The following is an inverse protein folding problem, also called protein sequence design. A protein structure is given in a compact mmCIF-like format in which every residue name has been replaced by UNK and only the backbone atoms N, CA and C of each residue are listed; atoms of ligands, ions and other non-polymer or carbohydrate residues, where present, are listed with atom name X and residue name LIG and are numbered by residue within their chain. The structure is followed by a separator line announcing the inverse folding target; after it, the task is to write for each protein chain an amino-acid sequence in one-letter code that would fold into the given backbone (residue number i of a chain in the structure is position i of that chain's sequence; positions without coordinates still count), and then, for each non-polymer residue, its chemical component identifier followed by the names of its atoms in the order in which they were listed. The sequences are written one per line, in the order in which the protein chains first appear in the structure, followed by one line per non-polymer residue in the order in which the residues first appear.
data_IF_449962474216
#
_entry.id   IF_449962474216
#
_cell.length_a   1.000
_cell.length_b   1.000
_cell.length_c   1.000
_cell.angle_alpha   90.00
_cell.angle_beta   90.00
_cell.angle_gamma   90.00
#
_symmetry.space_group_name_H-M   'P 1'
#
loop_
_entity.id
_entity.type
_entity.pdbx_description
1 polymer ?
#
# COMPACT_ATOMS: atom_id res chain seq x y z
N UNK A 1 25.57 -6.25 24.93
CA UNK A 1 25.00 -5.41 25.90
C UNK A 1 23.21 -6.08 25.77
N UNK A 2 22.81 -6.31 26.94
CA UNK A 2 21.30 -6.77 27.39
C UNK A 2 20.43 -5.20 27.25
N UNK A 3 19.13 -5.68 26.46
CA UNK A 3 18.13 -4.87 26.32
C UNK A 3 17.10 -5.23 26.73
N UNK A 4 16.27 -5.08 27.68
CA UNK A 4 14.80 -5.32 27.69
C UNK A 4 13.79 -4.41 27.82
N UNK A 5 12.43 -4.88 26.81
CA UNK A 5 11.46 -4.08 26.72
C UNK A 5 10.08 -4.69 27.01
N UNK A 6 9.25 -3.60 27.53
CA UNK A 6 7.26 -4.21 27.87
C UNK A 6 6.52 -4.32 26.69
N UNK A 7 6.22 -5.02 26.28
CA UNK A 7 4.59 -4.62 25.56
C UNK A 7 3.64 -4.85 26.13
N UNK A 8 2.70 -3.71 26.19
CA UNK A 8 1.74 -3.77 26.97
C UNK A 8 0.23 -4.10 26.19
N UNK A 9 -0.43 -4.84 26.18
CA UNK A 9 -1.66 -4.61 25.31
C UNK A 9 -2.98 -4.41 26.13
N UNK A 10 -3.69 -3.26 25.13
CA UNK A 10 -5.09 -2.41 26.23
C UNK A 10 -6.13 -2.60 25.42
N UNK A 11 -7.21 -3.27 26.09
CA UNK A 11 -8.07 -2.85 25.33
C UNK A 11 -9.54 -1.97 25.90
N UNK A 12 -10.38 -1.21 24.49
CA UNK A 12 -10.99 -0.29 25.01
C UNK A 12 -12.31 -0.71 25.47
N UNK A 13 -12.91 -0.02 26.97
CA UNK A 13 -14.02 -1.16 27.10
C UNK A 13 -15.39 0.03 27.54
N UNK A 14 -15.96 0.48 27.05
CA UNK A 14 -16.90 1.54 27.37
C UNK A 14 -15.95 3.23 27.56
N UNK A 15 -15.05 2.84 26.48
CA UNK A 15 -14.59 4.11 26.45
C UNK A 15 -12.96 4.71 27.35
N UNK A 16 -12.76 3.63 28.01
CA UNK A 16 -11.83 3.44 29.03
C UNK A 16 -10.69 2.51 28.50
N UNK A 17 -9.62 2.67 28.45
CA UNK A 17 -8.47 1.57 28.37
C UNK A 17 -7.98 0.99 29.46
N UNK A 18 -8.44 -0.35 29.38
CA UNK A 18 -7.67 -1.73 30.42
C UNK A 18 -6.88 -2.08 29.89
N UNK A 19 -5.75 -2.41 30.64
CA UNK A 19 -4.33 -3.32 30.51
C UNK A 19 -4.76 -4.86 30.51
N UNK A 20 -4.99 -5.59 29.39
CA UNK A 20 -5.00 -6.95 29.31
C UNK A 20 -4.03 -7.89 29.34
N UNK A 21 -2.73 -7.39 28.84
CA UNK A 21 -1.88 -8.01 28.94
C UNK A 21 -0.38 -7.54 29.18
N UNK A 22 0.85 -8.31 29.56
CA UNK A 22 1.88 -7.89 29.18
C UNK A 22 2.90 -8.73 28.75
N UNK A 23 4.21 -8.34 28.19
CA UNK A 23 5.27 -9.48 27.47
C UNK A 23 6.22 -8.76 27.71
N UNK A 24 7.15 -9.11 28.37
CA UNK A 24 8.79 -9.29 28.62
C UNK A 24 9.76 -9.65 27.96
N UNK A 25 9.87 -8.89 26.97
CA UNK A 25 10.89 -9.47 25.78
C UNK A 25 12.53 -8.89 26.46
N UNK A 26 13.36 -10.26 26.36
CA UNK A 26 14.70 -9.60 26.86
C UNK A 26 15.67 -10.13 25.75
N UNK A 27 16.44 -9.33 25.09
CA UNK A 27 17.72 -10.13 24.42
C UNK A 27 19.17 -9.24 24.49
N UNK A 28 19.89 -9.86 24.07
CA UNK A 28 21.23 -10.11 23.90
C UNK A 28 21.57 -9.55 22.67
N UNK A 29 22.78 -8.34 22.63
CA UNK A 29 22.82 -7.34 21.66
C UNK A 29 24.57 -8.05 21.36
N UNK A 30 25.26 -8.88 20.93
CA UNK A 30 26.40 -9.20 20.73
C UNK A 30 27.43 -8.19 20.08
N UNK A 31 28.24 -7.05 19.69
CA UNK A 31 28.79 -6.39 18.89
C UNK A 31 30.29 -7.19 18.66
N UNK A 32 30.48 -7.59 17.22
CA UNK A 32 31.86 -8.18 16.72
C UNK A 32 32.26 -7.06 15.55
N UNK A 33 33.35 -7.05 15.63
CA UNK A 33 33.98 -6.55 14.22
C UNK A 33 33.57 -7.12 12.98
N UNK A 34 33.19 -6.60 12.11
CA UNK A 34 32.46 -6.82 10.65
C UNK A 34 32.46 -6.09 9.45
N UNK A 35 33.48 -6.30 8.40
CA UNK A 35 33.73 -5.64 7.29
C UNK A 35 32.17 -5.46 6.08
N UNK A 36 31.57 -6.91 6.60
CA UNK A 36 30.28 -6.65 6.11
C UNK A 36 29.37 -5.38 5.99
N UNK A 37 29.32 -5.11 4.30
CA UNK A 37 28.42 -3.53 4.56
C UNK A 37 26.97 -4.33 3.43
N UNK A 38 25.64 -3.73 4.34
CA UNK A 38 24.32 -4.16 4.03
C UNK A 38 24.36 -4.35 2.22
N UNK A 39 23.38 -5.05 1.85
CA UNK A 39 22.88 -5.21 0.49
C UNK A 39 21.90 -3.37 0.50
N UNK A 40 22.11 -2.94 -0.33
CA UNK A 40 20.83 -1.85 -1.17
C UNK A 40 19.87 -2.26 -1.70
N UNK A 41 18.62 -2.05 -1.81
CA UNK A 41 17.04 -2.26 -2.06
C UNK A 41 17.16 -0.90 -2.90
N UNK A 42 16.39 -1.02 -4.21
CA UNK A 42 16.34 0.15 -5.26
C UNK A 42 14.73 0.90 -4.24
N UNK A 43 14.88 2.06 -4.28
CA UNK A 43 13.72 3.07 -3.52
C UNK A 43 12.46 2.53 -4.69
N UNK A 44 11.46 2.23 -4.10
CA UNK A 44 10.34 2.12 -4.74
C UNK A 44 9.37 3.13 -4.13
N UNK A 45 8.77 3.99 -5.02
CA UNK A 45 7.64 5.06 -4.46
C UNK A 45 6.39 4.54 -4.27
N UNK A 46 5.74 5.20 -3.49
CA UNK A 46 4.20 5.03 -3.33
C UNK A 46 3.42 5.46 -4.35
N UNK A 47 2.48 4.79 -4.49
CA UNK A 47 1.77 4.64 -5.44
C UNK A 47 -0.02 4.66 -5.23
N UNK A 48 -1.03 5.10 -6.25
CA UNK A 48 -2.43 4.85 -6.04
C UNK A 48 -2.96 4.19 -7.63
N UNK A 49 -3.83 3.15 -7.30
CA UNK A 49 -4.14 2.69 -8.17
C UNK A 49 -5.49 2.48 -8.23
N UNK A 50 -6.52 2.35 -9.67
CA UNK A 50 -7.62 2.30 -9.77
C UNK A 50 -8.23 0.75 -10.35
N UNK A 51 -9.25 0.15 -9.80
CA UNK A 51 -9.65 -1.23 -9.57
C UNK A 51 -9.26 -1.60 -11.20
N UNK A 52 -9.30 -2.37 -11.68
CA UNK A 52 -8.99 -2.96 -13.30
C UNK A 52 -7.72 -3.00 -13.88
N UNK A 53 -6.87 -1.78 -12.93
CA UNK A 53 -5.34 -1.28 -13.23
C UNK A 53 -4.44 -2.78 -12.64
N UNK A 54 -3.46 -3.13 -13.90
CA UNK A 54 -2.36 -3.99 -13.26
C UNK A 54 -1.06 -2.81 -12.68
N UNK A 55 -0.52 -3.57 -11.44
CA UNK A 55 0.82 -3.08 -11.01
C UNK A 55 1.99 -3.94 -11.43
N UNK A 56 2.69 -2.89 -12.33
CA UNK A 56 4.47 -4.16 -12.25
C UNK A 56 5.24 -3.27 -12.80
N UNK A 57 6.27 -3.71 -11.99
CA UNK A 57 7.69 -3.27 -12.06
C UNK A 57 8.28 -3.67 -11.71
N UNK A 58 9.96 -3.69 -11.40
CA UNK A 58 10.89 -4.06 -11.28
C UNK A 58 11.62 -3.99 -9.96
N UNK A 59 12.20 -4.65 -8.83
CA UNK A 59 12.83 -4.22 -7.77
C UNK A 59 14.50 -4.59 -8.00
N UNK A 60 15.19 -3.70 -8.09
CA UNK A 60 16.61 -3.84 -7.92
C UNK A 60 17.20 -4.33 -6.45
N UNK A 61 18.23 -5.33 -6.44
CA UNK A 61 18.85 -4.84 -5.19
C UNK A 61 20.80 -5.30 -5.49
N UNK A 62 21.43 -4.57 -4.75
CA UNK A 62 22.66 -5.11 -5.05
C UNK A 62 23.53 -4.75 -3.80
N UNK A 63 24.34 -5.40 -4.00
CA UNK A 63 25.61 -5.95 -2.91
C UNK A 63 27.05 -5.36 -2.70
N UNK A 64 27.31 -3.96 -2.17
CA UNK A 64 28.78 -3.24 -2.16
C UNK A 64 30.16 -4.80 -2.38
N UNK A 65 29.69 -5.26 -1.41
CA UNK A 65 30.81 -6.57 -1.32
C UNK A 65 30.46 -7.36 -2.47
N UNK A 66 31.16 -7.43 -3.46
CA UNK A 66 30.66 -8.02 -4.68
C UNK A 66 30.92 -9.45 -5.17
N UNK A 67 31.52 -10.17 -4.47
CA UNK A 67 31.66 -11.63 -3.92
C UNK A 67 30.27 -12.30 -3.14
N UNK A 68 29.23 -11.81 -2.99
CA UNK A 68 28.35 -12.15 -2.19
C UNK A 68 27.40 -11.74 -3.08
N UNK A 69 26.38 -13.13 -2.87
CA UNK A 69 25.04 -12.96 -3.58
C UNK A 69 23.74 -12.57 -2.41
N UNK A 70 22.89 -11.75 -3.38
CA UNK A 70 21.60 -10.97 -2.60
C UNK A 70 20.41 -12.00 -2.93
N UNK A 71 19.90 -12.40 -1.79
CA UNK A 71 18.68 -12.76 -2.01
C UNK A 71 17.49 -11.96 -1.99
N UNK A 72 16.29 -11.49 -2.80
CA UNK A 72 15.22 -10.46 -3.19
C UNK A 72 13.97 -11.09 -2.52
N UNK A 73 13.20 -10.34 -1.92
CA UNK A 73 11.85 -11.03 -1.27
C UNK A 73 11.15 -10.04 -1.12
N UNK A 74 9.97 -10.09 -1.35
CA UNK A 74 8.59 -9.50 -0.83
C UNK A 74 7.60 -9.71 -0.25
N UNK A 75 7.11 -9.05 1.04
CA UNK A 75 6.04 -9.78 2.00
C UNK A 75 5.26 -8.25 1.74
N UNK A 76 3.95 -8.58 2.36
CA UNK A 76 3.25 -7.63 2.70
C UNK A 76 1.59 -8.03 2.61
N UNK A 77 0.48 -7.59 2.75
CA UNK A 77 -0.73 -7.82 2.82
C UNK A 77 -1.50 -8.45 0.75
N UNK A 78 -0.60 -7.92 -0.03
CA UNK A 78 -1.10 -7.99 -1.26
C UNK A 78 -0.74 -9.23 -1.66
N UNK A 79 -0.02 -9.84 -0.68
CA UNK A 79 0.36 -11.09 -1.33
C UNK A 79 -0.52 -12.43 -0.45
N UNK A 80 -1.35 -12.10 0.54
CA UNK A 80 -2.35 -12.84 1.19
C UNK A 80 -3.96 -12.54 0.77
N UNK A 81 -4.63 -11.54 0.40
CA UNK A 81 -5.47 -11.52 -0.67
C UNK A 81 -6.35 -12.48 -1.35
N UNK A 82 -7.36 -12.75 -0.65
CA UNK A 82 -7.96 -13.73 -1.48
C UNK A 82 -8.41 -13.94 -2.90
N UNK A 83 -8.60 -12.98 -3.20
CA UNK A 83 -8.93 -12.28 -4.71
C UNK A 83 -8.00 -11.73 -5.40
N UNK A 84 -6.65 -12.46 -6.79
CA UNK A 84 -6.16 -11.61 -7.28
C UNK A 84 -4.68 -11.27 -6.03
N UNK A 85 -4.47 -12.11 -6.09
CA UNK A 85 -2.85 -11.32 -4.40
C UNK A 85 -1.94 -11.44 -5.82
N UNK A 86 -1.38 -10.32 -5.39
CA UNK A 86 0.20 -10.25 -5.86
C UNK A 86 1.06 -11.29 -5.94
N UNK A 87 1.64 -11.28 -7.12
CA UNK A 87 3.14 -12.32 -7.45
C UNK A 87 4.48 -11.88 -6.91
N UNK A 88 5.51 -11.97 -6.62
CA UNK A 88 6.92 -11.55 -6.72
C UNK A 88 8.01 -12.56 -7.12
N UNK A 89 8.54 -12.48 -8.17
CA UNK A 89 9.30 -13.30 -8.85
C UNK A 89 10.36 -12.75 -9.06
N UNK A 90 11.28 -13.77 -8.16
CA UNK A 90 13.07 -13.44 -7.88
C UNK A 90 13.79 -14.14 -8.85
N UNK A 91 14.76 -14.27 -9.39
CA UNK A 91 15.59 -15.55 -9.43
C UNK A 91 16.46 -15.74 -8.53
N UNK A 92 17.24 -16.94 -8.78
CA UNK A 92 17.94 -17.54 -7.69
C UNK A 92 19.35 -16.44 -7.31
N UNK A 93 19.74 -16.39 -5.98
CA UNK A 93 20.32 -15.16 -5.51
C UNK A 93 21.68 -15.05 -6.56
N UNK A 94 21.85 -13.72 -6.40
CA UNK A 94 22.98 -13.50 -7.46
C UNK A 94 23.21 -11.54 -7.21
N UNK A 95 24.33 -11.20 -7.45
CA UNK A 95 24.55 -9.78 -7.67
C UNK A 95 25.72 -9.18 -8.60
N UNK A 96 24.25 -7.87 -8.91
CA UNK A 96 23.02 -7.31 -8.23
C UNK A 96 21.70 -8.95 -8.96
N UNK A 97 20.58 -8.30 -8.43
CA UNK A 97 19.43 -9.12 -8.60
C UNK A 97 18.52 -8.59 -8.89
N UNK A 98 17.22 -8.79 -9.91
CA UNK A 98 16.23 -8.03 -10.21
C UNK A 98 14.89 -9.36 -9.91
N UNK A 99 14.11 -8.67 -9.08
CA UNK A 99 12.81 -9.11 -9.10
C UNK A 99 11.52 -7.99 -10.02
N UNK A 100 10.52 -9.02 -10.01
CA UNK A 100 8.83 -8.62 -10.94
C UNK A 100 8.36 -8.29 -9.30
N UNK A 101 7.52 -7.57 -9.60
CA UNK A 101 6.25 -7.25 -8.79
C UNK A 101 5.16 -7.82 -9.71
N UNK A 102 3.98 -7.95 -9.66
CA UNK A 102 2.90 -7.93 -10.30
C UNK A 102 1.51 -8.12 -9.38
N UNK A 103 0.94 -7.25 -9.69
CA UNK A 103 -0.52 -7.07 -9.08
C UNK A 103 -1.67 -6.70 -9.69
N UNK A 104 -2.65 -7.87 -10.06
CA UNK A 104 -3.94 -7.33 -10.80
C UNK A 104 -4.53 -6.72 -9.99
N UNK A 105 -5.33 -5.09 -9.70
CA UNK A 105 -6.44 -4.71 -9.10
C UNK A 105 -7.45 -5.11 -9.19
N UNK A 106 -8.55 -5.58 -7.82
CA UNK A 106 -9.92 -5.79 -8.16
C UNK A 106 -10.30 -4.98 -6.93
N UNK A 107 -11.63 -4.84 -7.19
CA UNK A 107 -12.56 -4.24 -6.41
C UNK A 107 -12.41 -4.64 -4.96
N UNK A 108 -12.29 -5.80 -4.45
CA UNK A 108 -12.02 -6.63 -2.95
C UNK A 108 -11.07 -5.98 -2.14
N UNK A 109 -10.57 -5.46 -3.18
CA UNK A 109 -8.75 -4.41 -2.61
C UNK A 109 -9.49 -2.99 -2.88
N UNK A 110 -10.04 -2.74 -3.00
CA UNK A 110 -10.28 -1.09 -2.40
C UNK A 110 -11.03 -0.85 -0.61
N UNK A 111 -10.29 -0.05 -0.17
CA UNK A 111 -10.39 0.62 0.98
C UNK A 111 -9.60 1.85 1.31
N UNK A 112 -10.19 1.97 2.45
CA UNK A 112 -9.38 3.74 2.90
C UNK A 112 -7.88 4.03 3.73
N UNK A 113 -7.13 2.19 4.18
CA UNK A 113 -5.90 2.48 4.41
C UNK A 113 -5.27 1.76 3.05
N UNK A 114 -3.75 2.41 2.80
CA UNK A 114 -2.72 1.58 1.97
C UNK A 114 -2.68 0.39 1.75
N UNK A 115 -2.13 -0.75 0.77
CA UNK A 115 -1.46 -1.72 1.34
C UNK A 115 -0.04 -1.24 1.30
N UNK A 116 0.49 -2.24 1.96
CA UNK A 116 2.25 -1.93 2.29
C UNK A 116 3.10 -3.05 1.88
N UNK A 117 3.93 -3.18 1.18
CA UNK A 117 4.59 -3.81 0.60
C UNK A 117 6.35 -3.71 1.02
N UNK A 118 6.73 -4.61 1.46
CA UNK A 118 8.29 -4.90 1.73
C UNK A 118 9.09 -5.26 1.50
N UNK A 119 10.09 -4.88 0.33
CA UNK A 119 11.13 -5.22 -0.13
C UNK A 119 12.10 -5.88 0.58
N UNK A 120 12.59 -6.77 0.81
CA UNK A 120 13.99 -6.64 1.86
C UNK A 120 14.87 -8.44 1.00
N UNK A 121 16.44 -7.17 0.91
CA UNK A 121 17.57 -7.57 -0.04
C UNK A 121 18.24 -8.47 1.77
N UNK A 122 18.98 -9.39 1.15
CA UNK A 122 19.93 -10.15 2.50
C UNK A 122 21.01 -10.69 1.46
N UNK A 123 22.38 -10.54 2.16
CA UNK A 123 23.57 -11.30 1.59
C UNK A 123 23.69 -12.14 2.28
N UNK A 124 24.64 -13.11 1.58
CA UNK A 124 25.07 -14.72 2.04
C UNK A 124 26.28 -14.75 2.57
N UNK A 125 26.72 -13.33 3.29
CA UNK A 125 27.61 -13.32 4.31
C UNK A 125 28.13 -14.21 5.45
N UNK A 126 29.38 -15.27 5.45
CA UNK A 126 29.35 -16.34 6.31
C UNK A 126 29.80 -16.06 7.56
N UNK A 127 29.53 -16.88 8.53
CA UNK A 127 30.15 -16.90 10.06
C UNK A 127 31.31 -17.33 9.86
N UNK A 128 32.60 -17.17 10.69
CA UNK A 128 32.16 -16.64 11.81
C UNK A 128 32.62 -14.95 12.08
N UNK A 129 32.96 -14.50 10.75
CA UNK A 129 33.82 -13.50 10.35
C UNK A 129 32.97 -12.02 10.23
N UNK A 130 31.61 -12.77 9.67
CA UNK A 130 30.86 -11.76 8.76
C UNK A 130 29.20 -12.53 9.11
N UNK A 131 28.38 -11.53 9.70
CA UNK A 131 26.85 -11.66 9.85
C UNK A 131 26.58 -11.41 8.18
N UNK A 132 24.94 -12.07 8.14
CA UNK A 132 24.28 -12.20 7.43
C UNK A 132 24.09 -10.61 7.05
N UNK A 133 23.58 -9.66 6.27
CA UNK A 133 22.85 -8.27 6.24
C UNK A 133 21.61 -8.35 6.23
N UNK A 134 21.07 -7.89 6.18
CA UNK A 134 19.50 -7.21 5.03
C UNK A 134 19.42 -5.92 5.24
N UNK A 135 19.03 -5.17 4.17
CA UNK A 135 18.59 -3.89 4.16
C UNK A 135 16.62 -3.92 3.60
N UNK A 136 16.05 -2.63 3.52
CA UNK A 136 14.42 -3.06 3.27
C UNK A 136 14.04 -1.42 2.26
N UNK A 137 13.28 -2.30 1.59
CA UNK A 137 12.27 -0.89 1.06
C UNK A 137 10.76 -1.03 0.74
N UNK A 138 10.72 -0.01 1.59
CA UNK A 138 8.87 -0.12 1.89
C UNK A 138 8.08 1.02 1.05
N UNK A 139 7.04 0.02 0.16
CA UNK A 139 6.47 0.96 -0.77
C UNK A 139 4.93 0.73 0.05
N UNK A 140 3.91 2.17 -0.32
CA UNK A 140 2.40 2.03 0.52
C UNK A 140 1.74 2.27 -1.26
N UNK A 141 0.71 1.29 -1.58
CA UNK A 141 -0.28 1.47 -2.20
C UNK A 141 -1.37 1.50 -1.89
N UNK A 142 -1.89 2.64 -2.34
CA UNK A 142 -3.32 2.94 -2.36
C UNK A 142 -4.49 2.64 -3.69
N UNK A 143 -6.18 1.73 -3.02
CA UNK A 143 -6.43 1.21 -4.15
C UNK A 143 -7.80 2.05 -4.02
N UNK A 144 -8.40 2.21 -5.24
CA UNK A 144 -9.74 3.43 -5.34
C UNK A 144 -10.50 2.77 -6.13
N UNK A 145 -11.79 2.67 -6.42
CA UNK A 145 -12.75 2.60 -7.14
C UNK A 145 -12.49 3.58 -8.42
N UNK A 146 -12.54 3.55 -9.27
CA UNK A 146 -12.98 4.17 -10.45
C UNK A 146 -14.32 4.78 -10.21
N UNK A 147 -14.22 6.18 -10.92
CA UNK A 147 -15.25 7.52 -10.87
C UNK A 147 -16.57 6.31 -11.54
N UNK A 148 -17.79 7.10 -11.28
CA UNK A 148 -18.60 6.44 -12.13
C UNK A 148 -18.83 7.36 -13.24
N UNK A 149 -19.20 5.99 -14.46
CA UNK A 149 -19.44 6.15 -15.74
C UNK A 149 -20.48 7.45 -16.34
N UNK A 150 -20.50 7.54 -17.23
CA UNK A 150 -21.66 8.45 -18.36
C UNK A 150 -22.42 9.50 -17.28
N UNK A 151 -21.92 10.12 -16.68
CA UNK A 151 -23.15 11.15 -15.67
C UNK A 151 -22.98 11.99 -16.34
N UNK A 152 -24.54 12.05 -16.44
CA UNK A 152 -25.40 13.40 -17.00
C UNK A 152 -26.50 14.29 -16.44
N UNK A 153 -26.69 15.34 -16.63
CA UNK A 153 -27.12 16.03 -16.20
C UNK A 153 -28.57 16.87 -16.88
N UNK A 154 -29.85 16.68 -16.52
CA UNK A 154 -30.78 16.76 -17.89
C UNK A 154 -31.97 17.92 -17.10
N UNK A 155 -32.33 19.10 -17.17
CA UNK A 155 -33.07 19.97 -16.76
C UNK A 155 -34.54 19.25 -16.86
N UNK A 156 -35.22 19.29 -15.87
CA UNK A 156 -36.46 18.66 -15.70
C UNK A 156 -37.72 19.82 -14.98
N UNK A 157 -38.29 20.62 -15.36
CA UNK A 157 -38.58 21.49 -14.48
C UNK A 157 -38.08 23.29 -14.04
N UNK A 158 -37.98 22.98 -12.85
CA UNK A 158 -37.14 23.59 -11.68
C UNK A 158 -35.74 22.66 -11.25
N UNK A 159 -35.82 21.66 -11.72
CA UNK A 159 -35.40 20.71 -10.90
C UNK A 159 -34.07 20.07 -12.23
N UNK A 160 -32.94 19.46 -11.53
CA UNK A 160 -31.98 18.81 -12.35
C UNK A 160 -31.94 17.54 -12.27
N UNK A 161 -32.07 16.48 -13.32
CA UNK A 161 -31.98 15.02 -13.12
C UNK A 161 -30.44 14.39 -13.31
N UNK A 162 -29.87 13.94 -12.82
CA UNK A 162 -28.74 13.37 -12.47
C UNK A 162 -29.09 11.70 -12.99
N UNK A 163 -28.32 11.59 -13.70
CA UNK A 163 -27.75 9.77 -14.01
C UNK A 163 -26.44 9.76 -14.47
N UNK A 164 -26.27 7.96 -13.70
CA UNK A 164 -24.82 8.10 -14.49
C UNK A 164 -25.11 6.24 -14.27
N UNK A 165 -23.73 5.77 -14.81
CA UNK A 165 -23.78 3.77 -14.74
C UNK A 165 -23.29 3.67 -13.27
N UNK A 166 -24.17 2.53 -12.90
CA UNK A 166 -23.43 1.40 -11.43
C UNK A 166 -22.38 1.76 -12.03
N UNK A 167 -21.79 1.63 -10.26
CA UNK A 167 -19.91 1.31 -10.18
C UNK A 167 -19.78 -0.43 -10.47
N UNK A 168 -18.61 -0.37 -11.63
CA UNK A 168 -18.36 -1.62 -11.75
C UNK A 168 -18.27 -2.51 -10.48
N UNK A 169 -17.83 -1.78 -9.69
CA UNK A 169 -17.95 -2.73 -7.92
C UNK A 169 -19.13 -2.71 -7.31
N UNK A 170 -19.19 -3.95 -7.50
CA UNK A 170 -20.38 -4.58 -6.63
C UNK A 170 -20.93 -4.19 -5.13
N UNK A 171 -19.72 -3.80 -4.28
CA UNK A 171 -19.54 -3.61 -3.03
C UNK A 171 -19.21 -1.74 -3.25
N UNK A 172 -19.67 -1.00 -3.83
CA UNK A 172 -19.95 0.31 -4.00
C UNK A 172 -21.43 0.53 -3.15
N UNK A 173 -21.06 1.30 -2.25
CA UNK A 173 -22.21 1.89 -1.09
C UNK A 173 -22.97 2.65 -1.13
N UNK A 174 -22.84 3.73 -2.01
CA UNK A 174 -23.52 4.85 -2.71
C UNK A 174 -22.61 5.89 -3.55
N UNK A 175 -23.20 6.47 -3.27
CA UNK A 175 -22.75 8.08 -4.24
C UNK A 175 -23.06 9.12 -3.34
N UNK A 176 -22.17 10.21 -3.33
CA UNK A 176 -22.41 11.50 -2.83
C UNK A 176 -22.16 12.36 -4.31
N UNK A 177 -23.21 13.34 -3.72
CA UNK A 177 -24.00 13.83 -5.19
C UNK A 177 -23.23 15.70 -4.38
N UNK A 178 -22.65 16.56 -5.41
CA UNK A 178 -21.74 17.98 -4.96
C UNK A 178 -22.38 19.01 -5.77
N UNK A 179 -22.77 19.93 -5.53
CA UNK A 179 -23.49 21.21 -6.71
C UNK A 179 -22.36 22.16 -5.80
N UNK A 180 -22.27 22.96 -7.03
CA UNK A 180 -21.66 24.18 -6.85
C UNK A 180 -23.04 25.38 -8.26
N UNK A 181 -22.50 26.53 -7.68
CA UNK A 181 -23.42 27.96 -8.64
C UNK A 181 -22.40 27.78 -9.52
N UNK A 182 -22.26 27.92 -10.76
CA UNK A 182 -21.35 28.04 -12.04
C UNK A 182 -20.49 27.12 -12.44
N UNK A 183 -19.75 27.06 -13.45
CA UNK A 183 -18.70 26.37 -13.73
C UNK A 183 -17.69 26.66 -13.28
N UNK A 184 -16.65 25.17 -12.73
CA UNK A 184 -15.34 25.51 -12.29
C UNK A 184 -14.25 24.56 -13.06
N UNK A 185 -15.19 23.96 -14.03
CA UNK A 185 -14.25 23.49 -15.11
C UNK A 185 -13.47 22.26 -14.32
N UNK A 186 -13.95 21.77 -12.87
CA UNK A 186 -13.09 20.74 -12.15
C UNK A 186 -12.97 19.61 -13.21
N UNK A 187 -11.92 18.75 -13.45
CA UNK A 187 -11.55 17.55 -14.13
C UNK A 187 -11.43 16.28 -12.95
N UNK A 188 -11.58 15.72 -12.84
CA UNK A 188 -11.70 14.28 -11.90
C UNK A 188 -9.97 13.93 -11.93
N UNK A 189 -8.89 13.79 -11.31
CA UNK A 189 -7.73 13.20 -11.08
C UNK A 189 -7.56 11.99 -10.95
N UNK A 190 -6.74 11.47 -12.08
CA UNK A 190 -6.47 9.50 -11.72
C UNK A 190 -6.04 9.16 -10.44
N UNK A 191 -7.16 8.77 -9.27
CA UNK A 191 -6.77 8.13 -7.91
C UNK A 191 -7.52 9.27 -6.94
N UNK A 192 -7.90 10.24 -7.82
CA UNK A 192 -8.65 11.18 -6.86
C UNK A 192 -9.85 10.79 -6.11
N UNK A 193 -10.14 11.12 -4.49
CA UNK A 193 -11.33 10.46 -4.43
C UNK A 193 -11.96 12.01 -3.89
N UNK A 194 -13.35 12.00 -4.15
CA UNK A 194 -14.31 12.93 -3.50
C UNK A 194 -13.89 14.22 -4.30
N UNK A 195 -14.72 15.62 -3.89
CA UNK A 195 -14.30 16.50 -4.76
C UNK A 195 -13.82 17.70 -3.75
N UNK A 196 -12.60 17.70 -4.35
CA UNK A 196 -11.72 18.58 -3.38
C UNK A 196 -12.60 20.34 -3.08
N UNK A 197 -12.01 20.76 -1.54
CA UNK A 197 -12.55 21.79 -1.09
C UNK A 197 -12.47 23.20 -1.82
N UNK A 198 -10.82 23.02 -2.39
CA UNK A 198 -10.99 24.41 -3.10
C UNK A 198 -11.95 24.36 -4.48
N UNK A 199 -12.38 23.57 -5.01
CA UNK A 199 -13.11 23.82 -6.15
C UNK A 199 -14.58 24.82 -5.65
N UNK A 200 -15.10 24.14 -4.80
CA UNK A 200 -16.28 25.10 -3.76
C UNK A 200 -17.10 24.59 -4.22
N UNK A 201 -17.21 23.27 -4.61
CA UNK A 201 -18.31 22.46 -4.56
C UNK A 201 -18.75 22.22 -2.89
N UNK A 202 -20.02 21.79 -3.22
CA UNK A 202 -21.00 21.42 -1.34
C UNK A 202 -21.56 20.41 -1.49
N UNK A 203 -21.01 19.06 -0.89
CA UNK A 203 -22.07 17.88 -1.22
C UNK A 203 -23.67 18.30 -0.69
N UNK A 204 -24.57 17.96 -1.37
CA UNK A 204 -25.88 18.21 -1.49
C UNK A 204 -27.10 17.30 -1.36
N UNK A 205 -26.13 16.06 -0.97
CA UNK A 205 -26.68 14.48 -1.11
C UNK A 205 -26.15 13.71 -1.49
N UNK A 206 -26.58 12.08 -0.96
CA UNK A 206 -25.95 10.69 -1.28
C UNK A 206 -27.05 9.77 -1.69
N UNK A 207 -26.74 8.90 -2.44
CA UNK A 207 -27.59 7.95 -3.11
C UNK A 207 -27.20 6.42 -2.40
N UNK A 208 -27.92 5.63 -1.92
CA UNK A 208 -27.55 4.13 -2.00
C UNK A 208 -27.17 3.77 -3.56
N UNK A 209 -26.32 2.90 -3.54
CA UNK A 209 -25.83 2.04 -4.82
C UNK A 209 -26.55 0.82 -5.42
#
# INVERSE_FOLDING_TARGET
YNIAFVVHEWKLVGGQWYEVGSVLRDMQITVIPCTNVPPVVSLVADTCMEVGAVLSFNVQASDPNTDQLVTLEALGQPFEVPISPATFISPSPTNPINGTFNWNIDCSHVRTLPYQIVFSATDNAEQPSNAQLSNYSVMNVKVVAPAPLNPAATPSGDEIELTWDASVCANATGYDIYRRNGSYGFIHGYCETGVPAYTGYTQIGSTSG
#
